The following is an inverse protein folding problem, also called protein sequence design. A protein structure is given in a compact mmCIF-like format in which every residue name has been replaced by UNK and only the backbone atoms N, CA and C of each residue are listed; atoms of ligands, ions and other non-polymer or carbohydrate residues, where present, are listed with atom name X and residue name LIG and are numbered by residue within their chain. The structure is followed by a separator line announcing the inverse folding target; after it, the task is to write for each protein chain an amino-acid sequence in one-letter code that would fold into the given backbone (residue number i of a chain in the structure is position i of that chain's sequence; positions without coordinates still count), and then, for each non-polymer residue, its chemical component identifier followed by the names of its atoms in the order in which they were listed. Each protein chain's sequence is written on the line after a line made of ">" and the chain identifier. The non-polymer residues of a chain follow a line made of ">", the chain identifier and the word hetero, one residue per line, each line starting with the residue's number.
data_IF_529283333254
#
_entry.id   IF_529283333254
#
_cell.length_a   1.000
_cell.length_b   1.000
_cell.length_c   1.000
_cell.angle_alpha   90.00
_cell.angle_beta   90.00
_cell.angle_gamma   90.00
#
_symmetry.space_group_name_H-M   'P 1'
#
loop_
_entity.id
_entity.type
_entity.pdbx_description
1 polymer ?
#
# COMPACT_ATOMS: atom_id res chain seq x y z
N UNK A 1 24.37 -9.05 -31.45
CA UNK A 1 23.24 -9.36 -30.20
C UNK A 1 23.42 -10.10 -29.46
N UNK A 2 23.48 -9.27 -27.74
CA UNK A 2 24.02 -10.09 -26.64
C UNK A 2 23.75 -11.29 -26.30
N UNK A 3 23.74 -12.62 -26.43
CA UNK A 3 22.99 -13.64 -25.66
C UNK A 3 22.45 -13.10 -24.38
N UNK A 4 20.63 -13.57 -23.99
CA UNK A 4 19.83 -13.43 -23.32
C UNK A 4 20.81 -14.18 -21.67
N UNK A 5 21.30 -13.38 -20.86
CA UNK A 5 21.87 -13.92 -19.83
C UNK A 5 21.16 -13.94 -18.27
N UNK A 6 19.51 -14.03 -18.61
CA UNK A 6 18.86 -14.14 -17.48
C UNK A 6 17.30 -14.18 -17.86
N UNK A 7 16.38 -14.88 -17.05
CA UNK A 7 14.98 -15.41 -17.53
C UNK A 7 14.18 -15.26 -16.83
N UNK A 8 13.13 -14.77 -17.16
CA UNK A 8 11.64 -14.74 -15.65
C UNK A 8 10.98 -16.09 -16.18
N UNK A 9 11.16 -17.24 -15.45
CA UNK A 9 10.19 -18.00 -15.21
C UNK A 9 8.73 -18.07 -14.50
N UNK A 10 7.95 -18.60 -15.22
CA UNK A 10 6.39 -18.10 -14.43
C UNK A 10 5.97 -19.74 -14.12
N UNK A 11 4.70 -19.99 -13.16
CA UNK A 11 4.64 -21.23 -12.44
C UNK A 11 3.26 -21.62 -14.24
N UNK A 12 3.14 -20.92 -14.82
CA UNK A 12 2.35 -21.61 -15.85
C UNK A 12 3.40 -21.80 -17.16
N UNK A 13 4.29 -21.88 -16.78
CA UNK A 13 5.83 -22.40 -17.99
C UNK A 13 6.09 -21.22 -18.96
N UNK A 14 5.70 -20.12 -18.69
CA UNK A 14 6.00 -18.87 -19.95
C UNK A 14 7.38 -18.55 -19.44
N UNK A 15 8.56 -18.61 -20.01
CA UNK A 15 9.62 -18.29 -19.91
C UNK A 15 10.10 -17.02 -20.55
N UNK A 16 10.54 -15.78 -20.20
CA UNK A 16 10.89 -14.37 -20.90
C UNK A 16 12.16 -14.61 -20.47
N UNK A 17 12.96 -14.47 -22.19
CA UNK A 17 14.06 -13.96 -22.24
C UNK A 17 15.10 -12.31 -22.05
N UNK A 18 15.82 -12.04 -20.92
CA UNK A 18 15.96 -10.57 -20.96
C UNK A 18 17.32 -10.69 -20.31
N UNK A 19 17.67 -9.00 -19.51
CA UNK A 19 19.05 -9.07 -19.62
C UNK A 19 19.23 -8.46 -17.98
N UNK A 20 20.14 -9.22 -17.33
CA UNK A 20 20.38 -8.86 -16.07
C UNK A 20 20.99 -7.36 -15.80
N UNK A 21 20.43 -6.82 -14.64
CA UNK A 21 20.83 -5.75 -13.93
C UNK A 21 20.75 -5.60 -12.48
N UNK A 22 21.59 -4.69 -11.80
CA UNK A 22 21.88 -4.39 -10.64
C UNK A 22 22.13 -5.50 -9.98
N UNK A 23 21.58 -6.26 -8.99
CA UNK A 23 22.30 -7.40 -7.86
C UNK A 23 22.23 -8.94 -8.97
N UNK A 24 23.38 -8.79 -9.42
CA UNK A 24 23.69 -10.77 -9.63
C UNK A 24 24.15 -11.75 -8.80
N UNK A 25 23.45 -12.39 -8.54
CA UNK A 25 23.97 -13.34 -7.44
C UNK A 25 25.36 -14.13 -8.07
N UNK A 26 26.41 -14.64 -6.65
CA UNK A 26 27.13 -15.08 -7.13
C UNK A 26 27.11 -16.58 -8.22
N UNK A 27 28.00 -16.89 -8.91
CA UNK A 27 27.85 -18.99 -9.59
C UNK A 27 26.88 -19.76 -8.32
N UNK A 28 27.74 -19.89 -7.00
CA UNK A 28 26.94 -20.77 -6.06
C UNK A 28 25.67 -20.37 -5.19
N UNK A 29 25.11 -19.88 -6.23
CA UNK A 29 23.75 -19.05 -5.13
C UNK A 29 22.73 -18.37 -6.82
N UNK A 30 23.41 -18.58 -7.57
CA UNK A 30 23.12 -18.39 -9.28
C UNK A 30 21.50 -19.51 -9.29
N UNK A 31 21.60 -20.52 -8.87
CA UNK A 31 21.09 -22.01 -9.24
C UNK A 31 19.93 -21.89 -8.33
N UNK A 32 19.85 -21.35 -7.35
CA UNK A 32 18.77 -21.02 -6.37
C UNK A 32 17.69 -20.17 -7.09
N UNK A 33 18.18 -18.75 -7.91
CA UNK A 33 16.84 -17.98 -8.22
C UNK A 33 16.77 -17.50 -7.53
N UNK A 34 15.86 -16.29 -7.48
CA UNK A 34 15.12 -15.50 -7.06
C UNK A 34 13.48 -15.71 -7.26
N UNK A 35 12.93 -15.62 -6.56
CA UNK A 35 11.18 -16.67 -6.78
C UNK A 35 10.84 -15.34 -5.79
N UNK A 36 9.11 -14.87 -6.27
CA UNK A 36 8.23 -14.37 -5.59
C UNK A 36 6.91 -13.77 -6.13
N UNK A 37 6.14 -13.51 -6.06
CA UNK A 37 4.72 -13.45 -6.95
C UNK A 37 4.81 -12.31 -7.17
N UNK A 38 4.44 -12.53 -9.01
CA UNK A 38 5.01 -11.58 -10.13
C UNK A 38 4.08 -10.53 -9.87
N UNK A 39 3.89 -9.35 -9.82
CA UNK A 39 2.67 -7.55 -9.45
C UNK A 39 3.11 -7.05 -10.40
N UNK A 40 2.72 -6.38 -10.85
CA UNK A 40 2.78 -4.98 -11.76
C UNK A 40 2.08 -3.40 -11.85
N UNK A 41 2.72 -2.42 -11.82
CA UNK A 41 2.57 -1.55 -11.38
C UNK A 41 2.02 -0.39 -12.67
N UNK A 42 1.29 0.05 -12.39
CA UNK A 42 0.63 1.42 -13.63
C UNK A 42 1.52 2.64 -13.60
N UNK A 43 1.83 3.11 -12.19
CA UNK A 43 2.78 3.99 -11.98
C UNK A 43 3.67 4.61 -13.04
N UNK A 44 4.06 5.66 -13.82
CA UNK A 44 4.65 5.95 -14.76
C UNK A 44 5.87 6.74 -13.76
N UNK A 45 6.22 7.56 -12.88
CA UNK A 45 6.86 8.09 -11.78
C UNK A 45 6.70 7.31 -10.31
N UNK A 46 8.16 7.22 -9.99
CA UNK A 46 8.23 7.45 -8.31
C UNK A 46 8.79 5.93 -8.27
N UNK A 47 9.11 5.12 -8.84
CA UNK A 47 10.26 4.08 -8.43
C UNK A 47 10.58 3.74 -7.70
N UNK A 48 11.72 4.56 -7.13
CA UNK A 48 12.60 4.80 -5.77
C UNK A 48 11.53 4.34 -4.85
N UNK A 49 10.13 5.11 -4.54
CA UNK A 49 9.42 5.14 -3.19
C UNK A 49 8.39 3.94 -3.36
N UNK A 50 8.05 3.15 -5.12
CA UNK A 50 7.46 2.34 -4.68
C UNK A 50 8.63 0.71 -4.59
N UNK A 51 9.59 0.67 -4.84
CA UNK A 51 10.78 -0.05 -4.69
C UNK A 51 11.00 -0.11 -3.13
N UNK A 52 10.85 0.88 -2.21
CA UNK A 52 10.79 1.06 -0.83
C UNK A 52 9.60 0.73 -0.03
N UNK A 53 7.99 0.44 -0.78
CA UNK A 53 7.04 0.16 0.07
C UNK A 53 7.35 -1.29 0.11
N UNK A 54 7.03 -1.73 1.81
CA UNK A 54 6.97 -2.72 2.23
C UNK A 54 5.80 -3.73 1.90
N UNK A 55 4.98 -3.02 0.94
CA UNK A 55 4.22 -4.31 0.60
C UNK A 55 4.25 -4.73 -0.69
N UNK A 56 5.21 -4.73 -1.23
CA UNK A 56 5.84 -5.26 -1.85
C UNK A 56 7.01 -6.62 -1.83
N UNK A 57 7.16 -6.63 -0.22
CA UNK A 57 8.26 -7.41 0.64
C UNK A 57 7.49 -9.13 -0.20
N UNK A 58 8.38 -9.84 -0.67
CA UNK A 58 8.01 -11.57 -1.39
C UNK A 58 7.79 -11.02 -2.64
N UNK A 59 7.41 -10.20 -3.48
CA UNK A 59 7.27 -9.60 -4.74
C UNK A 59 8.23 -9.34 -5.94
N UNK A 60 7.64 -9.81 -7.30
CA UNK A 60 8.50 -9.11 -8.31
C UNK A 60 8.10 -8.42 -9.19
N UNK A 61 8.44 -6.90 -8.41
CA UNK A 61 7.84 -5.84 -9.02
C UNK A 61 7.71 -5.41 -10.50
N UNK A 62 6.92 -5.58 -11.48
CA UNK A 62 6.96 -5.24 -12.80
C UNK A 62 6.31 -3.68 -13.20
N UNK A 63 7.52 -3.11 -13.59
CA UNK A 63 6.61 -1.85 -13.99
C UNK A 63 6.36 -1.83 -14.94
N UNK A 64 5.26 -0.61 -15.56
CA UNK A 64 4.97 -0.71 -17.10
C UNK A 64 5.34 0.42 -17.72
N UNK A 65 5.35 1.14 -17.12
CA UNK A 65 6.46 2.24 -17.88
C UNK A 65 7.63 2.00 -18.44
N UNK A 66 8.13 2.16 -19.51
CA UNK A 66 9.62 1.13 -20.37
C UNK A 66 10.31 1.46 -19.80
N UNK A 67 10.89 3.04 -20.17
CA UNK A 67 12.09 3.88 -19.19
C UNK A 67 11.68 4.06 -18.15
N UNK A 68 12.76 3.14 -17.33
CA UNK A 68 13.07 3.13 -15.59
C UNK A 68 14.66 3.38 -15.25
N UNK A 69 14.54 4.01 -14.37
CA UNK A 69 16.00 4.54 -14.39
C UNK A 69 16.53 5.87 -14.58
N UNK A 70 15.24 7.05 -15.63
CA UNK A 70 15.85 8.55 -15.87
C UNK A 70 16.38 9.19 -15.41
N UNK A 71 15.49 9.54 -13.89
CA UNK A 71 16.41 10.22 -12.85
C UNK A 71 16.99 9.99 -11.86
N UNK A 72 17.49 8.74 -11.63
CA UNK A 72 18.63 8.13 -10.65
C UNK A 72 17.68 7.68 -9.18
N UNK A 73 18.38 7.84 -8.33
CA UNK A 73 18.03 7.31 -7.00
C UNK A 73 18.25 8.50 -6.23
N UNK A 74 17.61 9.43 -5.63
CA UNK A 74 18.20 10.30 -4.97
C UNK A 74 18.47 9.95 -3.46
N UNK A 75 19.36 10.80 -2.62
CA UNK A 75 20.45 10.78 -1.48
C UNK A 75 19.16 10.52 -0.42
N UNK A 76 19.66 9.83 0.38
CA UNK A 76 18.90 9.56 1.80
C UNK A 76 18.80 10.39 2.94
N UNK A 77 18.55 11.21 2.49
CA UNK A 77 18.18 12.38 2.72
C UNK A 77 17.25 12.24 4.08
N UNK A 78 17.43 12.86 5.45
CA UNK A 78 16.21 12.44 6.43
C UNK A 78 15.91 14.05 6.60
N UNK A 79 14.13 13.98 7.05
CA UNK A 79 13.50 15.29 7.40
C UNK A 79 13.76 15.88 8.99
N UNK A 80 13.28 16.90 9.67
CA UNK A 80 13.16 16.95 10.99
C UNK A 80 12.55 15.83 12.03
N UNK A 81 12.49 14.79 11.84
CA UNK A 81 11.66 14.00 12.60
C UNK A 81 12.68 12.51 12.11
N UNK A 82 13.99 12.59 11.47
CA UNK A 82 15.03 12.02 11.57
C UNK A 82 13.89 10.67 10.25
N UNK A 83 12.97 10.78 9.16
CA UNK A 83 12.76 10.06 8.46
C UNK A 83 13.02 10.41 7.28
N UNK A 84 13.24 9.60 5.98
CA UNK A 84 14.16 9.76 5.02
C UNK A 84 12.69 10.34 4.31
N UNK A 85 13.51 11.22 3.24
CA UNK A 85 12.54 12.64 2.83
C UNK A 85 12.03 11.43 1.31
N UNK A 86 12.70 11.11 0.94
CA UNK A 86 12.39 10.52 -0.28
C UNK A 86 12.32 8.96 -0.57
N UNK A 87 12.37 8.16 0.48
CA UNK A 87 11.90 6.73 0.57
C UNK A 87 10.54 6.72 1.32
N UNK A 88 10.10 5.51 1.19
CA UNK A 88 8.73 5.29 2.16
C UNK A 88 9.08 4.28 3.13
N UNK A 89 10.24 3.74 3.02
CA UNK A 89 10.86 3.17 4.41
C UNK A 89 11.97 3.27 5.06
N UNK A 90 12.54 2.94 6.08
CA UNK A 90 13.69 3.30 6.85
C UNK A 90 14.96 2.80 6.15
N UNK A 91 15.81 3.52 6.32
CA UNK A 91 16.94 3.44 5.49
C UNK A 91 17.20 3.43 4.13
N UNK A 92 16.29 3.63 2.78
CA UNK A 92 15.84 3.50 1.87
C UNK A 92 16.27 1.71 1.11
N UNK A 93 16.03 0.89 2.09
CA UNK A 93 16.06 -0.35 1.77
C UNK A 93 15.26 -0.96 1.05
N UNK A 94 15.43 -1.50 -0.40
CA UNK A 94 14.19 -2.14 -1.61
C UNK A 94 13.85 -3.10 -0.43
N UNK A 95 12.51 -3.24 -0.70
CA UNK A 95 11.39 -3.85 -0.47
C UNK A 95 11.01 -5.67 -1.11
N UNK A 96 11.25 -4.66 -2.67
CA UNK A 96 10.49 -5.45 -3.46
C UNK A 96 11.99 -6.84 -3.32
N UNK A 97 11.44 -7.89 -3.90
CA UNK A 97 12.28 -8.90 -4.32
C UNK A 97 12.86 -9.08 -5.43
N UNK A 98 12.56 -8.38 -6.48
CA UNK A 98 13.17 -8.33 -7.75
C UNK A 98 12.35 -7.35 -8.69
N UNK A 99 13.05 -6.54 -9.77
CA UNK A 99 12.66 -5.49 -10.20
C UNK A 99 12.65 -5.99 -12.01
N UNK A 100 11.32 -6.10 -12.66
CA UNK A 100 11.17 -6.01 -13.84
C UNK A 100 11.05 -4.91 -14.63
N UNK A 101 11.39 -4.68 -15.84
CA UNK A 101 11.38 -3.28 -16.87
C UNK A 101 11.94 -3.60 -18.09
N UNK A 102 10.73 -2.54 -19.33
CA UNK A 102 11.31 -2.71 -19.77
C UNK A 102 12.84 -2.32 -20.70
N UNK A 103 13.07 -1.15 -20.19
CA UNK A 103 14.20 -0.74 -20.99
C UNK A 103 15.21 -0.02 -19.44
N UNK A 104 16.18 -0.28 -18.84
CA UNK A 104 16.66 0.54 -17.54
C UNK A 104 17.85 1.85 -18.52
N UNK A 105 17.26 2.88 -17.70
CA UNK A 105 18.46 3.95 -18.18
C UNK A 105 19.76 3.26 -17.37
N UNK A 106 21.02 3.13 -18.04
CA UNK A 106 22.66 3.19 -17.62
C UNK A 106 22.85 4.40 -16.84
N UNK A 107 22.70 5.80 -17.87
CA UNK A 107 22.90 6.82 -16.86
C UNK A 107 21.49 7.55 -16.69
N UNK A 108 21.51 8.46 -15.43
CA UNK A 108 20.42 9.19 -14.76
C UNK A 108 21.00 10.65 -14.74
N UNK A 109 20.26 11.25 -15.09
CA UNK A 109 20.04 13.13 -14.88
C UNK A 109 18.66 13.38 -14.42
N UNK A 110 19.46 14.01 -13.01
CA UNK A 110 18.08 14.46 -12.10
C UNK A 110 18.79 15.50 -11.08
N UNK A 111 18.70 16.81 -10.62
CA UNK A 111 19.37 17.71 -9.82
C UNK A 111 19.22 16.50 -8.52
N UNK A 112 18.71 16.29 -8.24
CA UNK A 112 18.62 15.07 -6.82
C UNK A 112 19.73 13.96 -7.23
N UNK A 113 20.12 13.36 -8.02
CA UNK A 113 20.59 12.34 -8.35
C UNK A 113 22.18 11.55 -7.62
N UNK A 114 21.78 10.62 -6.90
CA UNK A 114 22.83 10.50 -5.75
C UNK A 114 23.45 9.59 -6.22
N UNK A 115 23.00 8.05 -7.01
CA UNK A 115 23.33 7.17 -7.75
C UNK A 115 22.67 6.54 -8.47
N UNK A 116 22.79 5.70 -9.73
CA UNK A 116 22.16 5.05 -10.70
C UNK A 116 20.97 4.12 -10.46
N UNK A 117 20.21 3.65 -10.97
CA UNK A 117 19.24 3.02 -10.24
C UNK A 117 20.12 1.37 -9.90
N UNK A 118 20.70 0.38 -11.34
CA UNK A 118 21.65 -0.12 -11.03
C UNK A 118 22.38 -0.68 -10.46
N UNK A 119 23.17 0.83 -9.69
CA UNK A 119 24.33 0.47 -8.82
C UNK A 119 23.34 0.61 -7.09
N UNK A 120 22.40 1.25 -7.10
CA UNK A 120 21.52 1.30 -6.11
C UNK A 120 20.52 0.06 -6.07
N UNK A 121 20.16 -0.47 -6.68
CA UNK A 121 19.76 -2.49 -6.68
C UNK A 121 21.15 -3.14 -6.03
N UNK A 122 21.82 -3.00 -7.01
CA UNK A 122 23.28 -3.72 -6.66
C UNK A 122 23.94 -4.16 -4.99
N UNK A 123 23.71 -2.23 -4.39
CA UNK A 123 24.07 -2.44 -2.74
C UNK A 123 22.84 -3.13 -2.02
N UNK A 124 21.90 -2.69 -2.70
CA UNK A 124 20.76 -3.27 -2.01
C UNK A 124 20.63 -5.08 -2.11
N UNK A 125 21.67 -5.80 -2.69
CA UNK A 125 21.23 -7.13 -3.67
C UNK A 125 20.08 -7.54 -3.88
N UNK A 126 19.49 -6.67 -4.52
CA UNK A 126 18.15 -7.08 -5.35
C UNK A 126 18.84 -7.01 -6.52
N UNK A 127 17.88 -8.41 -7.62
CA UNK A 127 18.08 -8.33 -8.63
C UNK A 127 16.95 -7.81 -9.77
N UNK A 128 17.75 -7.15 -10.76
CA UNK A 128 16.82 -6.68 -11.74
C UNK A 128 16.60 -7.46 -13.28
N UNK A 129 15.76 -7.32 -14.44
CA UNK A 129 16.03 -8.01 -15.50
C UNK A 129 15.12 -6.94 -16.39
N UNK A 130 16.05 -6.70 -17.58
CA UNK A 130 15.65 -5.82 -18.45
C UNK A 130 15.62 -6.28 -19.87
N UNK A 131 14.91 -5.77 -20.92
CA UNK A 131 14.40 -5.98 -22.02
C UNK A 131 12.92 -7.05 -22.24
N UNK A 132 12.53 -7.26 -21.26
CA UNK A 132 11.17 -7.80 -20.96
C UNK A 132 10.13 -7.21 -21.57
N UNK A 133 8.92 -7.94 -22.47
CA UNK A 133 7.95 -6.95 -22.53
C UNK A 133 6.83 -7.36 -21.85
N UNK A 134 7.20 -6.11 -20.98
CA UNK A 134 6.66 -5.54 -19.74
C UNK A 134 4.74 -5.49 -20.21
N UNK A 135 4.56 -5.53 -21.10
CA UNK A 135 3.12 -4.54 -21.72
C UNK A 135 2.50 -6.89 -22.01
N UNK A 136 3.43 -7.48 -22.76
CA UNK A 136 2.78 -8.62 -23.07
C UNK A 136 2.76 -9.11 -21.41
N UNK A 137 3.06 -8.96 -20.27
CA UNK A 137 3.31 -9.81 -19.10
C UNK A 137 2.23 -9.19 -18.06
N UNK A 138 2.03 -7.62 -18.22
CA UNK A 138 1.07 -7.26 -17.82
C UNK A 138 -0.46 -7.35 -18.29
N UNK A 139 -0.36 -7.83 -19.70
CA UNK A 139 -1.73 -7.98 -19.88
C UNK A 139 -2.18 -9.85 -19.62
N UNK A 140 -1.13 -10.71 -19.50
CA UNK A 140 -1.53 -11.71 -18.67
C UNK A 140 -1.67 -12.13 -17.38
N UNK A 141 -1.05 -10.80 -16.90
CA UNK A 141 -1.20 -11.22 -15.10
C UNK A 141 -2.59 -10.34 -15.01
N UNK A 142 -3.44 -9.29 -15.66
CA UNK A 142 -4.77 -9.14 -15.70
C UNK A 142 -5.63 -10.20 -15.67
N UNK A 143 -5.25 -10.99 -16.43
CA UNK A 143 -6.04 -11.91 -17.28
C UNK A 143 -6.32 -13.29 -16.18
N UNK A 144 -4.89 -13.27 -15.93
CA UNK A 144 -4.73 -14.88 -15.06
C UNK A 144 -5.32 -14.78 -13.56
N UNK A 145 -4.62 -13.21 -13.10
CA UNK A 145 -4.04 -12.75 -11.78
C UNK A 145 -2.83 -12.54 -11.56
N UNK A 146 -2.59 -12.59 -10.41
CA UNK A 146 -1.14 -12.56 -9.79
C UNK A 146 -0.62 -14.04 -9.80
N UNK A 147 0.80 -14.53 -10.40
CA UNK A 147 1.06 -15.48 -10.09
C UNK A 147 2.74 -15.42 -9.82
N UNK A 148 2.87 -16.74 -9.23
CA UNK A 148 4.62 -17.37 -8.85
C UNK A 148 4.96 -17.04 -9.96
N UNK A 149 6.48 -16.18 -9.79
CA UNK A 149 7.92 -16.17 -10.94
C UNK A 149 8.94 -16.31 -10.04
N UNK A 150 9.96 -16.70 -10.61
CA UNK A 150 11.55 -16.79 -10.36
C UNK A 150 12.14 -16.44 -11.54
N UNK A 151 13.25 -15.75 -10.87
CA UNK A 151 14.48 -15.07 -11.96
C UNK A 151 15.51 -15.95 -11.64
N UNK A 152 16.19 -16.81 -13.09
CA UNK A 152 16.79 -17.87 -13.37
C UNK A 152 17.89 -16.74 -14.08
N UNK A 153 19.06 -17.06 -14.05
CA UNK A 153 20.62 -16.82 -14.97
C UNK A 153 20.51 -18.31 -15.94
N UNK A 154 20.53 -19.23 -15.83
CA UNK A 154 20.77 -19.83 -16.50
C UNK A 154 19.62 -20.31 -17.42
N UNK A 155 19.49 -20.96 -18.40
CA UNK A 155 18.86 -20.99 -19.49
C UNK A 155 17.55 -22.29 -19.32
N UNK A 156 16.34 -21.94 -19.17
CA UNK A 156 14.96 -22.81 -18.37
C UNK A 156 15.08 -23.89 -19.70
N UNK A 157 14.49 -25.11 -19.00
CA UNK A 157 13.97 -26.24 -19.88
C UNK A 157 12.90 -25.37 -20.54
N UNK A 158 12.72 -25.77 -22.15
CA UNK A 158 11.56 -25.48 -22.81
C UNK A 158 10.54 -25.67 -22.41
N UNK A 159 9.80 -26.73 -21.42
CA UNK A 159 8.71 -26.91 -20.36
C UNK A 159 8.64 -25.65 -19.52
N UNK A 160 9.57 -24.98 -18.91
CA UNK A 160 9.42 -24.19 -17.59
C UNK A 160 10.51 -24.66 -16.72
N UNK A 161 10.09 -24.27 -15.66
CA UNK A 161 10.88 -24.91 -14.15
C UNK A 161 9.51 -25.43 -13.52
N UNK A 162 9.96 -26.78 -12.97
CA UNK A 162 8.88 -27.40 -12.06
C UNK A 162 8.27 -26.79 -11.06
N UNK A 163 6.70 -26.90 -11.14
CA UNK A 163 6.23 -26.30 -9.83
C UNK A 163 6.29 -25.82 -8.30
N UNK A 164 7.69 -26.91 -8.16
CA UNK A 164 8.13 -27.14 -6.64
C UNK A 164 9.45 -26.50 -6.64
N UNK A 165 9.94 -25.46 -7.49
CA UNK A 165 10.95 -24.97 -7.65
C UNK A 165 10.03 -23.04 -6.89
N UNK A 166 8.66 -22.66 -7.52
CA UNK A 166 8.81 -21.74 -6.58
C UNK A 166 7.67 -21.64 -5.42
N UNK A 167 8.04 -20.72 -4.68
CA UNK A 167 7.50 -20.35 -3.24
C UNK A 167 6.47 -19.28 -3.28
N UNK A 168 5.59 -19.42 -2.60
CA UNK A 168 4.55 -18.68 -2.60
C UNK A 168 4.89 -18.11 -0.92
N UNK A 169 5.25 -16.52 -0.89
CA UNK A 169 5.29 -15.54 -0.23
C UNK A 169 4.42 -15.57 0.78
N UNK A 170 3.00 -15.51 0.44
CA UNK A 170 1.68 -15.41 0.82
C UNK A 170 1.49 -16.26 1.86
N UNK A 171 1.80 -17.36 1.68
CA UNK A 171 2.09 -18.41 3.30
C UNK A 171 2.99 -18.03 4.37
N UNK A 172 3.74 -17.26 4.19
CA UNK A 172 4.36 -16.49 5.48
C UNK A 172 3.82 -15.21 5.99
N UNK A 173 3.39 -14.79 7.27
CA UNK A 173 3.29 -13.89 7.75
C UNK A 173 3.89 -12.28 7.35
N UNK A 174 4.00 -11.97 6.06
CA UNK A 174 4.86 -10.86 5.46
C UNK A 174 4.70 -9.33 6.38
N UNK A 175 3.14 -9.30 7.56
CA UNK A 175 2.74 -8.39 8.27
C UNK A 175 3.43 -8.49 9.05
N UNK A 176 3.91 -9.30 9.81
CA UNK A 176 4.94 -9.81 10.80
C UNK A 176 6.09 -9.15 10.38
N UNK A 177 6.66 -9.79 9.22
CA UNK A 177 8.35 -9.40 8.54
C UNK A 177 8.54 -8.35 8.58
N UNK A 178 7.84 -7.67 8.02
CA UNK A 178 7.57 -6.15 7.77
C UNK A 178 7.37 -5.14 8.93
N UNK A 179 6.66 -5.23 9.78
CA UNK A 179 6.74 -4.91 11.20
C UNK A 179 7.52 -4.40 11.62
N UNK A 180 7.48 -3.09 12.61
CA UNK A 180 9.16 -2.58 13.61
C UNK A 180 9.15 -3.57 14.49
N UNK A 181 10.27 -3.73 15.24
CA UNK A 181 10.69 -4.84 16.09
C UNK A 181 10.68 -4.26 17.45
N UNK A 182 10.37 -3.45 17.86
CA UNK A 182 10.36 -1.99 18.49
C UNK A 182 9.56 -0.89 18.61
N UNK A 183 9.06 -0.72 19.93
CA UNK A 183 8.42 0.98 19.67
C UNK A 183 9.03 2.01 19.63
N UNK A 184 8.36 2.41 18.32
CA UNK A 184 8.86 3.81 18.07
C UNK A 184 8.20 4.80 18.24
N UNK A 185 8.46 6.16 18.75
CA UNK A 185 7.90 7.40 19.10
C UNK A 185 8.32 8.38 18.16
N UNK A 186 7.26 8.67 17.62
CA UNK A 186 7.99 10.52 16.65
C UNK A 186 6.78 11.60 16.90
N UNK A 187 7.08 12.89 17.26
CA UNK A 187 6.91 14.17 17.31
C UNK A 187 6.47 13.96 18.66
N UNK A 188 6.59 15.37 19.27
CA UNK A 188 6.81 15.73 20.63
C UNK A 188 5.38 14.81 21.44
N UNK A 189 5.85 14.45 22.46
CA UNK A 189 5.06 13.81 23.33
C UNK A 189 4.05 14.43 23.97
N UNK A 190 5.20 15.65 24.48
CA UNK A 190 4.10 16.81 25.20
C UNK A 190 3.76 18.15 24.57
N UNK A 191 3.29 17.63 23.06
CA UNK A 191 2.73 18.30 22.17
C UNK A 191 0.92 18.22 22.83
N UNK A 192 0.60 19.44 22.07
CA UNK A 192 -0.66 19.89 22.08
C UNK A 192 -1.02 19.09 21.46
N UNK A 193 -1.23 18.41 20.40
CA UNK A 193 -1.83 17.29 19.51
C UNK A 193 -2.45 16.28 19.83
N UNK A 194 -2.76 15.50 18.79
CA UNK A 194 -3.51 13.89 19.28
C UNK A 194 -2.35 13.05 19.38
N UNK A 195 -2.81 12.32 20.47
CA UNK A 195 -1.95 10.99 20.38
C UNK A 195 -2.25 9.92 19.62
N UNK A 196 -1.71 9.09 18.80
CA UNK A 196 -2.25 8.34 17.92
C UNK A 196 -1.40 6.90 18.21
N UNK A 197 -1.73 5.97 18.21
CA UNK A 197 -1.01 4.50 18.13
C UNK A 197 -1.58 4.14 17.30
N UNK A 198 -0.12 3.79 16.34
CA UNK A 198 0.03 2.98 14.92
C UNK A 198 0.12 2.13 14.92
N UNK A 199 -0.55 0.42 14.72
CA UNK A 199 -0.13 -0.70 14.43
C UNK A 199 0.35 -0.97 13.12
N UNK A 200 1.99 -1.33 13.75
CA UNK A 200 2.60 -1.54 12.11
C UNK A 200 2.38 -2.78 11.13
N UNK A 201 1.92 -2.91 10.61
CA UNK A 201 1.55 -3.68 9.31
C UNK A 201 2.21 -3.58 8.08
N UNK A 202 3.48 -2.82 7.50
CA UNK A 202 3.60 -2.48 6.83
C UNK A 202 3.32 -0.94 5.99
N UNK A 203 2.95 -0.13 7.31
CA UNK A 203 3.09 1.21 7.26
C UNK A 203 4.26 2.12 6.32
N UNK A 204 3.92 2.88 5.59
CA UNK A 204 4.12 3.48 4.70
C UNK A 204 4.67 4.91 5.53
N UNK A 205 6.09 5.34 5.53
CA UNK A 205 6.48 6.47 5.81
C UNK A 205 5.52 8.03 5.74
N UNK A 206 5.14 8.10 4.23
CA UNK A 206 3.94 9.59 4.07
C UNK A 206 3.18 9.33 5.04
N UNK A 207 2.52 8.07 5.29
CA UNK A 207 1.46 8.23 6.61
C UNK A 207 1.40 9.37 7.85
N UNK A 208 3.04 8.60 7.91
CA UNK A 208 3.83 9.02 9.50
C UNK A 208 4.02 10.68 9.48
N UNK A 209 4.55 10.87 7.89
CA UNK A 209 4.97 12.58 7.27
C UNK A 209 3.32 13.36 7.82
N UNK A 210 2.09 12.87 7.19
CA UNK A 210 0.92 13.47 7.20
C UNK A 210 0.43 13.91 8.68
N UNK A 211 0.53 12.46 9.40
CA UNK A 211 0.20 12.84 10.49
C UNK A 211 0.88 13.59 11.77
N UNK A 212 2.26 13.26 11.33
CA UNK A 212 2.77 14.65 12.28
C UNK A 212 3.00 15.95 11.83
N UNK A 213 2.44 16.09 10.80
CA UNK A 213 2.55 17.53 9.78
C UNK A 213 1.36 18.41 10.64
N UNK A 214 0.55 17.34 11.04
CA UNK A 214 -0.75 17.98 11.51
C UNK A 214 -0.70 17.85 13.06
N UNK A 215 0.51 17.87 13.50
CA UNK A 215 0.81 18.02 15.27
C UNK A 215 0.73 17.06 15.97
N UNK A 216 0.08 15.52 15.57
CA UNK A 216 -0.30 14.93 16.02
C UNK A 216 1.23 14.05 16.83
N UNK A 217 1.13 13.21 17.62
CA UNK A 217 2.33 12.60 18.60
C UNK A 217 2.60 11.06 18.38
N UNK A 218 2.74 10.62 17.70
CA UNK A 218 2.57 9.32 17.13
C UNK A 218 3.49 7.89 18.13
N UNK A 219 3.15 6.87 18.26
CA UNK A 219 3.52 5.77 19.04
C UNK A 219 2.88 4.63 17.69
N UNK A 220 4.45 4.26 17.25
CA UNK A 220 4.53 2.87 16.29
C UNK A 220 4.48 1.81 16.94
N UNK A 221 3.43 0.72 16.95
CA UNK A 221 3.78 -0.28 17.79
C UNK A 221 3.83 -1.48 16.76
N UNK A 222 4.62 -2.97 17.17
CA UNK A 222 5.09 -3.68 16.54
C UNK A 222 3.23 -4.85 16.19
N UNK A 223 3.37 -5.07 15.58
CA UNK A 223 1.95 -5.94 14.96
C UNK A 223 1.18 -6.68 16.18
N UNK A 224 2.47 -7.41 16.78
CA UNK A 224 1.78 -8.39 18.36
C UNK A 224 2.38 -7.65 19.56
N UNK A 225 2.33 -6.18 19.44
CA UNK A 225 2.23 -5.30 20.71
C UNK A 225 0.86 -5.20 21.44
N UNK A 226 -0.10 -5.23 20.83
CA UNK A 226 -1.52 -4.90 21.57
C UNK A 226 -2.01 -5.54 22.53
N UNK A 227 -1.55 -6.82 22.20
CA UNK A 227 -1.95 -7.66 23.59
C UNK A 227 -1.98 -7.31 25.13
N UNK A 228 -0.43 -6.61 25.13
CA UNK A 228 0.47 -6.64 26.21
C UNK A 228 0.17 -5.03 26.81
N UNK A 229 -0.53 -3.94 25.53
CA UNK A 229 -0.93 -2.84 26.70
C UNK A 229 -2.08 -2.74 27.22
N UNK A 230 -2.20 -2.62 28.70
CA UNK A 230 -3.09 -2.60 29.85
C UNK A 230 -4.05 -1.24 28.93
N UNK A 231 -4.88 -1.39 27.99
CA UNK A 231 -5.76 0.03 27.66
C UNK A 231 -6.59 -0.21 29.22
N UNK A 232 -7.30 0.56 29.77
CA UNK A 232 -8.46 0.72 30.50
C UNK A 232 -9.32 -0.02 30.56
N UNK A 233 -9.71 -0.53 29.57
CA UNK A 233 -10.45 -1.28 29.31
C UNK A 233 -10.80 -2.50 28.48
N UNK A 234 -9.52 -3.39 28.69
CA UNK A 234 -9.26 -4.61 27.92
C UNK A 234 -9.24 -5.87 29.02
N UNK A 235 -10.79 -5.76 29.10
CA UNK A 235 -11.56 -7.16 30.39
C UNK A 235 -10.55 -8.55 29.74
N UNK A 236 -9.55 -9.01 30.94
CA UNK A 236 -8.85 -10.08 30.73
C UNK A 236 -9.92 -11.52 30.21
N UNK A 237 -9.97 -12.44 29.79
CA UNK A 237 -10.60 -13.12 28.65
C UNK A 237 -9.63 -14.39 28.97
N UNK A 238 -9.26 -15.64 29.84
CA UNK A 238 -8.16 -16.65 29.60
C UNK A 238 -8.20 -16.62 28.50
N UNK A 239 -7.09 -17.05 27.17
CA UNK A 239 -7.61 -17.85 26.42
C UNK A 239 -5.96 -18.51 26.28
N UNK A 240 -6.23 -19.72 26.41
CA UNK A 240 -4.82 -20.89 26.13
C UNK A 240 -3.87 -20.28 24.75
N UNK A 241 -2.68 -20.29 25.09
CA UNK A 241 -2.00 -20.50 24.37
C UNK A 241 -1.69 -21.54 23.02
N UNK A 242 -2.28 -21.31 21.83
CA UNK A 242 -1.74 -21.97 20.27
C UNK A 242 -2.51 -21.54 19.49
N UNK A 243 -2.97 -20.39 19.20
CA UNK A 243 -3.17 -19.71 18.22
C UNK A 243 -3.49 -18.29 17.91
N UNK A 244 -2.45 -17.69 18.35
CA UNK A 244 -3.05 -15.96 17.63
C UNK A 244 -3.29 -15.88 16.64
N UNK A 245 -4.56 -15.80 16.15
CA UNK A 245 -5.35 -15.76 15.00
C UNK A 245 -4.58 -13.80 14.78
N UNK A 246 -4.41 -13.04 13.79
CA UNK A 246 -4.06 -12.16 13.87
C UNK A 246 -4.96 -10.96 13.95
N UNK A 247 -6.02 -10.90 14.63
CA UNK A 247 -6.98 -9.91 15.05
C UNK A 247 -7.60 -10.40 16.22
N UNK A 248 -7.64 -9.93 17.18
CA UNK A 248 -8.20 -10.09 18.62
C UNK A 248 -9.72 -10.33 18.37
N UNK A 249 -10.26 -11.51 19.04
CA UNK A 249 -11.47 -10.83 19.27
C UNK A 249 -12.18 -9.10 19.89
N UNK A 250 -11.59 -9.08 20.34
CA UNK A 250 -11.64 -7.61 21.14
C UNK A 250 -12.02 -6.41 19.87
N UNK A 251 -10.60 -6.75 19.33
CA UNK A 251 -10.72 -5.60 17.82
C UNK A 251 -12.26 -5.74 17.17
N UNK A 252 -12.54 -7.33 17.13
CA UNK A 252 -13.47 -7.46 15.96
C UNK A 252 -15.20 -6.80 16.78
N UNK A 253 -15.03 -6.89 18.01
CA UNK A 253 -16.33 -5.81 18.86
C UNK A 253 -16.42 -4.55 18.63
N UNK A 254 -15.41 -4.05 18.44
CA UNK A 254 -15.92 -2.48 17.46
C UNK A 254 -15.93 -2.41 16.30
N UNK A 255 -16.13 -3.00 15.54
CA UNK A 255 -17.15 -2.79 14.40
C UNK A 255 -18.28 -2.89 14.19
N UNK A 256 -18.66 -4.25 15.69
CA UNK A 256 -20.26 -4.75 15.32
C UNK A 256 -20.91 -3.73 16.25
N UNK A 257 -20.36 -2.58 16.94
CA UNK A 257 -21.10 -1.50 17.34
C UNK A 257 -21.40 -0.61 16.21
N UNK A 258 -20.75 -0.58 15.07
CA UNK A 258 -21.31 0.24 13.89
C UNK A 258 -22.90 -0.31 13.06
N UNK A 259 -21.96 -1.65 13.24
CA UNK A 259 -23.77 -2.69 12.00
C UNK A 259 -24.99 -2.38 12.65
N UNK A 260 -24.73 -2.30 14.02
CA UNK A 260 -25.88 -2.58 14.89
C UNK A 260 -27.09 -1.20 14.83
N UNK A 261 -26.09 0.01 14.34
CA UNK A 261 -27.03 1.37 14.08
C UNK A 261 -27.67 1.74 12.77
N UNK A 262 -27.43 0.56 11.62
CA UNK A 262 -27.92 0.29 10.58
C UNK A 262 -29.13 -0.53 11.01
N UNK A 263 -29.29 -1.61 11.07
CA UNK A 263 -30.21 -2.42 11.36
C UNK A 263 -31.86 -1.70 11.49
N UNK A 264 -32.08 -0.59 11.81
CA UNK A 264 -32.92 0.48 12.36
C UNK A 264 -34.12 0.88 11.63
N UNK A 265 -33.90 0.96 10.27
CA UNK A 265 -34.30 2.22 9.47
C UNK A 265 -35.17 0.91 8.43
N UNK A 266 -35.92 0.16 8.18
CA UNK A 266 -36.77 -0.27 7.09
C UNK A 266 -37.97 -0.63 7.61
N UNK A 267 -38.82 0.17 7.02
CA UNK A 267 -40.56 -0.64 7.17
C UNK A 267 -41.12 0.03 6.07
N UNK A 268 -41.88 -0.37 5.05
CA UNK A 268 -42.38 0.19 3.85
C UNK A 268 -43.68 0.95 3.67
N UNK A 269 -43.75 2.29 2.78
CA UNK A 269 -44.83 2.59 2.63
C UNK A 269 -44.75 2.59 0.98
N UNK A 270 -46.07 2.01 0.67
CA UNK A 270 -46.46 2.31 -0.63
C UNK A 270 -47.49 3.35 -0.74
N UNK A 271 -46.98 4.13 -1.55
CA UNK A 271 -48.74 4.83 -2.86
C UNK A 271 -48.12 5.06 -4.14
N UNK A 272 -49.46 5.16 -4.72
CA UNK A 272 -49.83 5.08 -6.09
C UNK A 272 -49.58 6.59 -6.71
N UNK A 273 -49.65 6.82 -7.75
CA UNK A 273 -50.70 7.54 -8.61
C UNK A 273 -49.78 8.26 -10.18
N UNK A 274 -50.90 7.21 -11.15
CA UNK A 274 -50.80 7.85 -12.50
C UNK A 274 -50.02 9.38 -13.36
N UNK A 275 -49.27 9.33 -14.37
CA UNK A 275 -49.85 8.12 -15.78
C UNK A 275 -49.73 9.70 -16.74
N UNK A 276 -49.84 9.75 -17.95
CA UNK A 276 -49.99 10.79 -19.29
C UNK A 276 -49.03 11.64 -19.15
N UNK A 277 -48.64 11.99 -20.52
CA UNK A 277 -48.62 11.81 -21.77
C UNK A 277 -47.76 12.98 -22.56
N UNK A 278 -47.04 12.32 -23.03
CA UNK A 278 -47.47 11.78 -24.78
C UNK A 278 -45.90 11.78 -25.62
N UNK A 279 -45.46 11.04 -26.64
CA UNK A 279 -44.94 10.83 -28.29
C UNK A 279 -43.95 10.76 -28.19
N UNK A 280 -43.08 10.03 -28.77
CA UNK A 280 -41.96 9.65 -29.54
C UNK A 280 -41.68 11.05 -30.98
N UNK A 281 -41.09 10.54 -31.91
CA UNK A 281 -39.31 10.73 -31.87
C UNK A 281 -38.78 11.90 -33.04
N UNK A 282 -37.66 11.76 -32.47
CA UNK A 282 -36.05 12.22 -33.89
C UNK A 282 -34.87 12.82 -33.73
N UNK A 283 -34.24 12.52 -33.87
CA UNK A 283 -32.74 13.49 -34.42
C UNK A 283 -31.74 14.26 -33.71
N UNK A 284 -30.68 13.73 -33.08
CA UNK A 284 -29.54 14.17 -33.29
C UNK A 284 -29.16 15.45 -33.34
N UNK A 285 -27.65 15.30 -32.25
CA UNK A 285 -26.50 15.92 -32.44
C UNK A 285 -26.67 17.38 -32.00
N UNK A 286 -25.84 17.59 -31.36
CA UNK A 286 -25.39 19.11 -30.63
C UNK A 286 -26.74 20.06 -29.32
N UNK A 287 -26.44 19.41 -28.45
CA UNK A 287 -26.24 20.58 -27.05
C UNK A 287 -25.84 20.33 -25.90
N UNK A 288 -24.42 19.94 -26.32
CA UNK A 288 -24.13 19.50 -24.29
C UNK A 288 -22.56 20.03 -24.03
N UNK A 289 -22.97 21.39 -23.63
CA UNK A 289 -21.63 21.93 -23.27
C UNK A 289 -22.02 23.01 -22.32
N UNK A 290 -23.24 23.35 -22.38
CA UNK A 290 -23.25 24.57 -21.41
C UNK A 290 -24.64 24.21 -20.17
N UNK A 291 -24.84 23.19 -19.61
CA UNK A 291 -25.97 23.44 -18.64
C UNK A 291 -25.12 22.11 -17.44
N UNK A 292 -23.71 21.65 -17.55
CA UNK A 292 -23.04 20.68 -16.59
C UNK A 292 -22.77 21.27 -15.49
N UNK A 293 -22.16 23.44 -15.74
CA UNK A 293 -21.67 23.76 -14.76
C UNK A 293 -22.43 24.42 -13.99
N UNK A 294 -24.01 24.54 -13.88
CA UNK A 294 -24.88 24.81 -12.58
C UNK A 294 -25.43 24.67 -11.86
N UNK A 295 -25.37 22.60 -12.20
CA UNK A 295 -25.49 22.46 -10.88
C UNK A 295 -24.59 21.13 -9.82
N UNK A 296 -23.73 21.53 -10.31
CA UNK A 296 -22.24 21.17 -9.37
C UNK A 296 -22.40 22.17 -8.18
N UNK A 297 -22.74 23.61 -8.54
CA UNK A 297 -22.51 24.68 -7.58
C UNK A 297 -23.79 24.83 -6.62
N UNK A 298 -24.73 24.16 -7.23
CA UNK A 298 -25.78 23.95 -5.97
C UNK A 298 -25.75 23.08 -4.95
N UNK A 299 -25.16 21.98 -5.11
CA UNK A 299 -25.11 20.83 -4.09
C UNK A 299 -23.94 20.78 -3.68
N UNK A 300 -23.04 21.57 -3.90
CA UNK A 300 -21.99 22.03 -2.92
C UNK A 300 -21.98 22.85 -1.32
N UNK A 301 -23.14 24.15 -2.04
CA UNK A 301 -23.93 24.62 -0.96
C UNK A 301 -24.85 24.20 0.20
N UNK A 302 -25.66 23.23 -0.32
CA UNK A 302 -26.88 22.26 0.54
C UNK A 302 -25.84 21.82 1.98
N UNK A 303 -25.00 20.65 1.26
CA UNK A 303 -23.94 19.81 2.10
C UNK A 303 -23.13 20.78 3.26
N UNK A 304 -22.78 22.13 3.10
CA UNK A 304 -22.21 23.19 3.95
C UNK A 304 -23.10 23.05 4.97
N UNK A 305 -23.97 23.27 5.07
CA UNK A 305 -24.85 23.30 6.10
C UNK A 305 -25.78 22.24 7.06
N UNK A 306 -25.07 21.27 6.80
CA UNK A 306 -25.40 19.93 7.24
C UNK A 306 -24.37 19.60 7.85
N UNK A 307 -22.99 20.13 7.61
CA UNK A 307 -21.77 19.48 8.35
C UNK A 307 -21.91 20.82 9.32
N UNK A 308 -22.25 21.97 9.59
CA UNK A 308 -22.26 22.85 10.57
C UNK A 308 -23.21 22.60 12.00
N UNK A 309 -24.46 21.72 11.36
CA UNK A 309 -25.69 21.42 12.10
C UNK A 309 -24.93 20.34 13.01
N UNK A 310 -24.14 19.46 12.39
CA UNK A 310 -23.03 18.13 12.87
C UNK A 310 -22.19 18.45 13.92
N UNK A 311 -21.76 19.47 13.83
CA UNK A 311 -20.92 19.67 14.96
C UNK A 311 -20.93 20.68 16.21
N UNK A 312 -22.13 21.27 15.95
CA UNK A 312 -22.92 21.74 17.22
C UNK A 312 -23.69 20.79 18.24
N UNK A 313 -24.57 19.85 17.16
CA UNK A 313 -24.33 18.48 18.22
C UNK A 313 -23.44 17.89 19.03
N UNK A 314 -21.98 17.53 18.59
CA UNK A 314 -21.02 17.01 18.73
C UNK A 314 -20.15 17.75 19.56
N UNK A 315 -20.53 18.91 19.59
CA UNK A 315 -20.04 19.91 21.00
C UNK A 315 -20.73 19.91 21.96
N UNK A 316 -21.84 19.52 21.70
CA UNK A 316 -22.82 19.87 23.42
C UNK A 316 -22.69 18.71 24.05
N UNK A 317 -22.35 17.63 23.39
CA UNK A 317 -21.99 16.10 23.80
C UNK A 317 -20.56 15.97 24.56
N UNK A 318 -19.91 16.81 24.11
CA UNK A 318 -18.54 16.86 24.72
C UNK A 318 -18.62 17.92 26.17
N UNK A 319 -19.25 18.78 25.96
CA UNK A 319 -19.61 19.27 27.33
C UNK A 319 -20.53 18.74 28.25
N UNK A 320 -21.27 17.73 27.90
CA UNK A 320 -21.96 17.26 28.95
C UNK A 320 -21.11 16.04 29.52
N UNK A 321 -20.35 15.38 28.58
CA UNK A 321 -19.25 14.89 28.91
C UNK A 321 -17.97 15.07 30.08
N UNK A 322 -17.45 16.52 29.64
CA UNK A 322 -16.86 17.41 30.50
C UNK A 322 -16.81 17.69 32.24
N UNK A 323 -18.28 18.21 31.68
CA UNK A 323 -19.47 18.51 33.03
C UNK A 323 -19.52 17.53 34.35
N UNK A 324 -19.66 15.92 33.47
CA UNK A 324 -19.91 14.51 33.97
C UNK A 324 -18.97 14.54 34.58
N UNK A 325 -17.43 14.10 34.18
CA UNK A 325 -16.18 14.11 34.69
C UNK A 325 -16.12 15.41 35.82
N UNK A 326 -16.47 16.15 35.72
CA UNK A 326 -15.61 17.20 36.54
C UNK A 326 -16.36 17.27 38.06
N UNK A 327 -17.61 16.49 38.40
CA UNK A 327 -18.25 16.45 39.10
C UNK A 327 -18.00 15.11 39.89
N UNK A 328 -17.37 14.19 39.37
CA UNK A 328 -16.65 13.06 40.32
C UNK A 328 -15.57 13.39 40.43
N UNK A 329 -14.80 13.84 40.90
CA UNK A 329 -13.44 14.87 41.38
C UNK A 329 -13.68 15.39 42.29
N UNK A 330 -15.13 16.01 42.75
CA UNK A 330 -15.46 16.99 43.89
C UNK A 330 -16.21 16.31 44.99
N UNK A 331 -16.33 14.77 44.89
CA UNK A 331 -17.35 14.09 45.98
C UNK A 331 -16.13 12.97 46.82
#
# INVERSE_FOLDING_TARGET
>A
MASANCYLALEDGTVLPGYSFGYVPPENESDVGVGGEVVFQTGMVGYTEALTDRSYSGQILVLTYPLIGNYGVPAPDEDEHGLPLHFEWMKGVVQATALVVGEVAEEAFHWRKWKTLPNWLQQHKVPGIRDIDTRALTKKLREQGSMLGKIVYEKPPVEGLPKSSFVDPNVRNLAKECSVKERQVYGNPNGKGPRIAILDCGLKLNQLRCLLQRGASISNFLNFALCSLNFPNCQRGSVRSTECRPYCPSCRNRRRMRSAADEKAQSPLDFTASASNFGWPIAAAATATAAASAAAAASAAAAASAAAAASATAAAAVDALINWLVLEELG
#
